data_IF_648475433731
#
_entry.id   IF_648475433731
#
_cell.length_a   1.000
_cell.length_b   1.000
_cell.length_c   1.000
_cell.angle_alpha   90.00
_cell.angle_beta   90.00
_cell.angle_gamma   90.00
#
_symmetry.space_group_name_H-M   'P 1'
#
loop_
_entity.id
_entity.type
_entity.pdbx_description
1 polymer ?
#
# COMPACT_ATOMS: atom_id res chain seq x y z
N UNK A 1 -7.49 -16.36 39.52
CA UNK A 1 -7.95 -17.48 38.74
C UNK A 1 -7.80 -16.90 37.21
N UNK A 2 -7.17 -16.87 36.80
CA UNK A 2 -7.14 -16.61 35.02
C UNK A 2 -6.59 -15.05 34.51
N UNK A 3 -5.78 -14.78 34.57
CA UNK A 3 -5.50 -13.60 33.62
C UNK A 3 -5.25 -14.16 32.02
N UNK A 4 -6.33 -13.65 31.43
CA UNK A 4 -6.70 -13.90 29.94
C UNK A 4 -5.79 -13.04 29.35
N UNK A 5 -4.25 -14.13 28.89
CA UNK A 5 -3.78 -13.66 28.23
C UNK A 5 -4.10 -13.40 26.81
N UNK A 6 -3.22 -12.20 26.00
CA UNK A 6 -3.46 -11.44 24.85
C UNK A 6 -3.59 -12.31 23.56
N UNK A 7 -4.68 -11.51 23.24
CA UNK A 7 -4.82 -12.67 21.87
C UNK A 7 -4.03 -12.60 20.88
N UNK A 8 -3.62 -13.63 20.41
CA UNK A 8 -1.90 -13.97 20.01
C UNK A 8 -2.04 -13.22 18.68
N UNK A 9 -1.31 -12.25 18.11
CA UNK A 9 -0.48 -11.74 17.13
C UNK A 9 0.79 -12.41 16.80
N UNK A 10 0.69 -12.52 15.96
CA UNK A 10 2.28 -13.24 15.53
C UNK A 10 2.89 -11.97 15.05
N UNK A 11 4.38 -12.11 15.30
CA UNK A 11 5.23 -10.87 14.59
C UNK A 11 5.27 -11.31 13.63
N UNK A 12 5.34 -10.15 12.49
CA UNK A 12 5.75 -10.29 11.65
C UNK A 12 7.33 -10.55 11.09
N UNK A 13 7.73 -12.07 10.07
CA UNK A 13 8.75 -12.38 9.94
C UNK A 13 9.56 -10.94 9.05
N UNK A 14 10.36 -10.53 9.69
CA UNK A 14 11.53 -9.24 8.72
C UNK A 14 12.56 -10.22 8.38
N UNK A 15 12.95 -11.41 8.72
CA UNK A 15 14.11 -12.05 8.12
C UNK A 15 13.77 -12.72 6.92
N UNK A 16 12.78 -12.83 6.21
CA UNK A 16 11.88 -13.79 5.35
C UNK A 16 11.32 -12.50 4.30
N UNK A 17 11.90 -11.88 3.91
CA UNK A 17 10.79 -10.91 3.05
C UNK A 17 10.66 -11.61 1.74
N UNK A 18 9.45 -11.51 1.82
CA UNK A 18 8.46 -11.84 0.35
C UNK A 18 7.26 -11.08 0.77
N UNK A 19 7.60 -9.81 -0.51
CA UNK A 19 6.31 -8.98 -1.00
C UNK A 19 6.42 -8.41 -2.10
N UNK A 20 5.78 -9.25 -3.17
CA UNK A 20 5.69 -9.08 -4.73
C UNK A 20 4.77 -7.74 -4.68
N UNK A 21 4.60 -6.73 -5.33
CA UNK A 21 3.88 -5.56 -5.78
C UNK A 21 3.32 -5.98 -7.17
N UNK A 22 1.65 -5.77 -6.86
CA UNK A 22 1.12 -5.95 -8.64
C UNK A 22 0.10 -4.86 -8.64
N UNK A 23 -0.10 -4.49 -9.87
CA UNK A 23 -1.22 -3.18 -10.06
C UNK A 23 -2.10 -3.93 -11.29
N UNK A 24 -2.84 -3.26 -11.06
CA UNK A 24 -4.10 -3.48 -12.11
C UNK A 24 -4.36 -3.11 -13.19
N UNK A 25 -2.90 -2.21 -14.12
CA UNK A 25 -2.83 -2.15 -15.04
C UNK A 25 -1.51 -1.57 -15.98
N UNK A 26 -0.65 -2.33 -16.79
CA UNK A 26 0.32 -1.89 -17.27
C UNK A 26 0.64 -0.80 -17.54
N UNK A 27 -0.38 0.20 -17.89
CA UNK A 27 -0.43 1.66 -18.24
C UNK A 27 -1.48 2.55 -17.65
N UNK A 28 -1.25 3.48 -17.32
CA UNK A 28 -2.30 4.66 -16.43
C UNK A 28 -2.18 5.75 -17.26
N UNK A 29 -3.22 6.61 -16.96
CA UNK A 29 -3.46 7.99 -17.85
C UNK A 29 -3.12 9.02 -16.23
N UNK A 30 -3.18 10.24 -17.18
CA UNK A 30 -3.07 11.47 -15.97
C UNK A 30 -3.46 11.41 -14.57
N UNK A 31 -5.13 10.92 -14.53
CA UNK A 31 -6.04 11.17 -13.96
C UNK A 31 -6.34 9.45 -13.53
N UNK A 32 -5.54 8.74 -13.91
CA UNK A 32 -6.07 7.03 -13.55
C UNK A 32 -5.75 6.73 -11.82
N UNK A 33 -7.08 6.09 -11.31
CA UNK A 33 -7.11 5.74 -10.28
C UNK A 33 -6.05 4.27 -10.20
N UNK A 34 -4.85 3.80 -9.74
CA UNK A 34 -4.09 2.85 -9.63
C UNK A 34 -4.16 1.75 -8.05
N UNK A 35 -4.75 0.65 -8.51
CA UNK A 35 -5.27 -0.11 -7.60
C UNK A 35 -3.23 -0.99 -7.14
N UNK A 36 -3.16 -1.17 -5.71
CA UNK A 36 -1.72 -1.25 -5.52
C UNK A 36 -2.45 -2.88 -5.00
N UNK A 37 -1.39 -3.96 -5.31
CA UNK A 37 -1.54 -5.43 -4.20
C UNK A 37 -0.15 -5.97 -3.91
N UNK A 38 -0.31 -6.38 -2.41
CA UNK A 38 1.33 -6.66 -2.19
C UNK A 38 0.80 -7.57 -1.40
N UNK A 39 1.44 -9.17 -2.00
CA UNK A 39 1.50 -10.37 -1.38
C UNK A 39 2.38 -10.26 0.04
N UNK A 40 2.08 -10.27 0.94
CA UNK A 40 2.92 -10.56 2.00
C UNK A 40 2.68 -11.23 3.22
N UNK A 41 3.01 -12.70 2.98
CA UNK A 41 2.53 -13.24 4.44
C UNK A 41 3.50 -12.94 5.60
N UNK A 42 4.51 -12.52 5.48
CA UNK A 42 5.17 -12.47 6.53
C UNK A 42 5.09 -11.24 7.46
N UNK A 43 4.23 -10.46 6.72
CA UNK A 43 3.67 -8.99 7.49
C UNK A 43 2.47 -9.63 7.89
N UNK A 44 1.53 -10.46 7.79
CA UNK A 44 0.45 -10.80 8.26
C UNK A 44 0.37 -11.31 10.03
N UNK A 45 0.01 -10.68 10.76
CA UNK A 45 0.16 -10.64 11.84
C UNK A 45 -0.61 -11.33 13.18
N UNK A 46 -2.22 -11.22 12.81
CA UNK A 46 -3.32 -11.41 13.70
C UNK A 46 -4.35 -12.55 12.57
N UNK A 47 -3.98 -13.42 13.01
CA UNK A 47 -4.96 -14.77 12.19
C UNK A 47 -6.49 -14.47 12.19
N UNK A 48 -6.90 -13.60 13.33
CA UNK A 48 -8.36 -13.14 13.10
C UNK A 48 -8.48 -11.83 13.40
N UNK A 49 -7.68 -10.84 12.74
CA UNK A 49 -7.77 -9.32 12.51
C UNK A 49 -7.68 -8.56 11.18
N UNK A 50 -8.04 -7.82 10.70
CA UNK A 50 -7.39 -6.63 9.50
C UNK A 50 -6.21 -6.45 9.71
N UNK A 51 -4.87 -6.82 9.14
CA UNK A 51 -3.51 -6.13 9.50
C UNK A 51 -3.58 -5.03 8.83
N UNK A 52 -2.57 -4.04 9.08
CA UNK A 52 -1.81 -2.70 8.09
C UNK A 52 -0.76 -2.80 7.98
N UNK A 53 -0.40 -2.66 6.32
CA UNK A 53 1.48 -2.21 6.48
C UNK A 53 1.65 -0.76 5.92
N UNK A 54 2.63 -0.63 6.13
CA UNK A 54 3.20 0.74 5.42
C UNK A 54 2.99 2.07 6.39
N UNK A 55 2.18 2.35 7.07
CA UNK A 55 2.33 3.76 7.86
C UNK A 55 3.01 3.55 8.90
N UNK A 56 4.00 2.84 9.33
CA UNK A 56 5.07 3.08 10.07
C UNK A 56 6.07 3.46 9.71
N UNK A 57 7.45 4.10 10.41
CA UNK A 57 8.46 4.91 9.84
C UNK A 57 9.63 3.84 9.71
N UNK A 58 9.58 2.80 10.14
CA UNK A 58 10.77 1.62 10.32
C UNK A 58 10.28 0.84 9.03
N UNK A 59 9.11 0.15 8.62
CA UNK A 59 8.90 -0.24 7.60
C UNK A 59 7.63 0.28 6.71
N UNK A 60 8.31 1.76 5.84
CA UNK A 60 7.38 2.61 5.36
C UNK A 60 6.85 2.24 4.28
N UNK A 61 6.10 1.86 3.54
CA UNK A 61 5.48 1.65 1.82
C UNK A 61 5.94 3.53 1.21
N UNK A 62 6.53 3.88 0.27
CA UNK A 62 6.72 4.83 -0.58
C UNK A 62 6.43 4.69 -1.94
N UNK A 63 5.35 5.38 -2.40
CA UNK A 63 4.78 5.32 -4.13
C UNK A 63 5.61 6.85 -4.59
N UNK A 64 5.72 6.35 -5.81
CA UNK A 64 6.38 7.73 -6.07
C UNK A 64 6.38 7.71 -7.70
N UNK A 65 6.06 9.14 -8.02
CA UNK A 65 5.91 9.12 -9.72
C UNK A 65 7.22 10.27 -10.12
N UNK A 66 7.17 10.36 -11.27
CA UNK A 66 8.74 11.43 -11.35
C UNK A 66 8.55 12.37 -11.05
N UNK A 67 7.23 13.23 -10.75
CA UNK A 67 7.04 14.56 -9.75
C UNK A 67 6.43 14.53 -8.87
N UNK A 68 6.22 13.64 -8.11
CA UNK A 68 5.87 13.44 -6.55
C UNK A 68 6.02 11.86 -5.97
N UNK A 69 6.01 11.98 -4.32
CA UNK A 69 6.12 11.41 -3.63
C UNK A 69 5.03 11.10 -2.33
N UNK A 70 4.52 10.15 -1.84
CA UNK A 70 3.52 9.78 -0.95
C UNK A 70 4.76 8.73 0.04
N UNK A 71 5.08 9.02 1.24
CA UNK A 71 5.71 8.43 2.31
C UNK A 71 4.39 7.60 3.12
N UNK A 72 5.15 7.00 3.99
CA UNK A 72 4.17 5.75 5.21
C UNK A 72 3.16 5.59 4.07
N UNK A 73 2.82 5.22 3.50
CA UNK A 73 1.26 4.95 2.34
C UNK A 73 0.85 3.84 3.23
N UNK A 74 -0.39 4.17 3.86
CA UNK A 74 -1.25 2.58 4.26
C UNK A 74 -1.77 1.62 3.46
N UNK A 75 -1.42 0.80 3.17
CA UNK A 75 -1.99 -0.33 2.29
C UNK A 75 -2.98 -1.26 4.33
N UNK A 76 -4.13 -2.23 3.59
CA UNK A 76 -5.30 -2.57 4.44
C UNK A 76 -5.10 -3.74 4.09
N UNK A 77 -4.87 -5.12 4.33
CA UNK A 77 -5.06 -6.87 4.47
C UNK A 77 -6.81 -7.05 3.73
N UNK A 78 -6.96 -7.23 2.45
CA UNK A 78 -7.80 -7.47 2.27
C UNK A 78 -9.13 -8.80 2.69
N UNK A 79 -8.69 -9.33 4.18
CA UNK A 79 -9.59 -10.13 4.47
C UNK A 79 -8.61 -11.01 5.99
N UNK A 80 -9.38 -11.19 6.76
CA UNK A 80 -8.49 -11.52 8.09
C UNK A 80 -7.38 -12.88 7.40
N UNK A 81 -6.19 -12.83 8.04
CA UNK A 81 -5.17 -14.03 7.78
C UNK A 81 -4.99 -14.05 6.26
N UNK A 82 -5.02 -12.95 5.19
CA UNK A 82 -4.52 -13.45 3.62
C UNK A 82 -3.32 -13.14 3.37
N UNK A 83 -2.61 -12.20 4.24
CA UNK A 83 -1.32 -11.76 3.93
C UNK A 83 -1.24 -10.83 2.31
N UNK A 84 -2.34 -10.56 2.06
CA UNK A 84 -2.41 -10.05 0.88
C UNK A 84 -3.37 -8.35 1.14
N UNK A 85 -2.37 -7.32 1.31
CA UNK A 85 -2.89 -5.94 1.77
C UNK A 85 -2.92 -5.21 -0.05
N UNK A 86 -3.86 -4.14 0.27
CA UNK A 86 -4.43 -3.58 -0.76
C UNK A 86 -4.72 -1.90 -0.63
N UNK A 87 -4.39 -1.24 -1.67
CA UNK A 87 -4.81 0.32 -1.86
C UNK A 87 -4.83 0.58 -2.93
N UNK A 88 -5.26 2.36 -3.14
CA UNK A 88 -5.37 2.95 -4.27
C UNK A 88 -4.98 4.48 -3.77
N UNK A 89 -4.27 4.50 -5.26
CA UNK A 89 -3.78 6.59 -5.20
C UNK A 89 -4.51 6.50 -6.57
N UNK A 90 -4.70 7.82 -6.58
CA UNK A 90 -5.59 8.26 -7.73
C UNK A 90 -4.40 9.44 -8.42
N UNK A 91 -3.60 9.44 -9.62
CA UNK A 91 -3.40 10.39 -10.36
C UNK A 91 -3.32 11.45 -10.51
N UNK A 92 -3.05 12.36 -9.59
CA UNK A 92 -3.18 14.10 -10.03
C UNK A 92 -2.45 14.11 -11.11
N UNK A 93 -2.62 14.94 -12.41
CA UNK A 93 -1.86 15.31 -13.41
C UNK A 93 -0.97 16.13 -12.95
N UNK A 94 -0.47 16.64 -14.19
CA UNK A 94 0.44 17.75 -13.80
C UNK A 94 -0.40 19.29 -14.57
N UNK A 95 0.03 20.43 -14.68
CA UNK A 95 -0.26 21.63 -15.30
C UNK A 95 0.40 21.13 -16.81
N UNK A 96 -0.50 20.85 -17.39
CA UNK A 96 -0.18 21.13 -18.89
C UNK A 96 -0.60 21.85 -19.82
N UNK A 97 -0.13 22.56 -20.83
CA UNK A 97 -0.56 23.24 -21.92
C UNK A 97 -1.07 22.30 -23.51
N UNK A 98 -2.63 21.65 -23.00
CA UNK A 98 -3.01 20.73 -23.96
C UNK A 98 -3.15 21.42 -25.16
N UNK A 99 -3.18 22.65 -25.34
CA UNK A 99 -3.83 23.12 -26.89
C UNK A 99 -2.58 24.15 -27.16
N UNK A 100 -1.44 24.10 -26.68
CA UNK A 100 -0.16 25.03 -27.10
C UNK A 100 -0.93 26.25 -26.97
N UNK A 101 -1.33 27.45 -26.20
CA UNK A 101 -1.87 28.73 -25.76
C UNK A 101 -1.04 29.27 -24.66
N UNK A 102 -0.23 28.97 -24.23
CA UNK A 102 1.22 29.14 -23.44
C UNK A 102 0.45 28.90 -22.07
N UNK A 103 -0.66 28.51 -21.45
CA UNK A 103 -1.66 28.66 -20.54
C UNK A 103 -1.59 27.05 -19.65
N UNK A 104 -1.21 26.87 -18.27
CA UNK A 104 -1.78 25.54 -18.03
C UNK A 104 -3.27 24.79 -17.85
N UNK A 105 -3.90 24.23 -18.39
CA UNK A 105 -5.15 23.62 -18.22
C UNK A 105 -5.39 22.22 -16.76
#
# INVERSE_FOLDING_TARGET
>A
MLVTGALDGHQPDYYKPYAPISFDKETYSWTDKVHITIVSPAWNSNEYGIDTIGDDSQFPIKISTSSHNLSQYKLVETSANSGIFSGEVTLTGFSHDVDGDGKTD
#
